data_IF_096999116902
#
_entry.id   IF_096999116902
#
_cell.length_a   1.000
_cell.length_b   1.000
_cell.length_c   1.000
_cell.angle_alpha   90.00
_cell.angle_beta   90.00
_cell.angle_gamma   90.00
#
_symmetry.space_group_name_H-M   'P 1'
#
loop_
_entity.id
_entity.type
_entity.pdbx_description
1 polymer ?
#
# COMPACT_ATOMS: atom_id res chain seq x y z
N UNK A 1 20.87 27.13 6.40
CA UNK A 1 20.61 28.35 7.37
C UNK A 1 19.26 28.06 6.43
N UNK A 2 18.74 27.78 5.20
CA UNK A 2 17.73 28.21 4.05
C UNK A 2 16.23 27.52 5.26
N UNK A 3 16.20 26.44 6.04
CA UNK A 3 15.32 25.29 6.15
C UNK A 3 15.07 26.10 7.84
N UNK A 4 16.29 26.59 8.79
CA UNK A 4 15.91 26.83 10.02
C UNK A 4 15.05 28.23 9.65
N UNK A 5 15.88 29.26 8.70
CA UNK A 5 15.06 30.06 8.67
C UNK A 5 13.57 30.59 8.34
N UNK A 6 13.36 29.20 7.71
CA UNK A 6 11.55 28.81 6.99
C UNK A 6 10.83 28.09 7.72
N UNK A 7 11.55 28.13 9.32
CA UNK A 7 10.73 26.86 10.13
C UNK A 7 10.64 25.63 9.84
N UNK A 8 11.14 24.91 8.77
CA UNK A 8 10.95 23.64 8.93
C UNK A 8 11.79 22.69 9.36
N UNK A 9 12.99 23.82 9.88
CA UNK A 9 13.73 22.42 10.81
C UNK A 9 14.04 23.82 12.48
N UNK A 10 13.72 23.05 13.10
CA UNK A 10 14.91 23.90 14.90
C UNK A 10 16.33 22.80 15.15
N UNK A 11 16.62 24.20 15.56
CA UNK A 11 18.49 23.65 16.44
C UNK A 11 17.87 23.41 17.66
N UNK A 12 18.05 22.92 18.03
CA UNK A 12 18.30 22.40 19.85
C UNK A 12 19.42 22.77 20.80
N UNK A 13 19.13 22.84 21.82
CA UNK A 13 20.61 23.36 22.70
C UNK A 13 21.97 22.53 22.77
N UNK A 14 21.70 21.63 21.82
CA UNK A 14 22.51 20.05 22.15
C UNK A 14 23.33 20.31 20.48
N UNK A 15 22.78 21.13 19.71
CA UNK A 15 23.61 21.39 18.29
C UNK A 15 23.13 20.68 17.68
N UNK A 16 21.33 19.62 18.00
CA UNK A 16 20.97 18.73 16.83
C UNK A 16 19.64 19.66 16.13
N UNK A 17 19.27 18.76 15.08
CA UNK A 17 18.16 19.56 14.30
C UNK A 17 16.94 18.75 14.77
N UNK A 18 15.48 19.21 15.11
CA UNK A 18 14.35 18.54 14.88
C UNK A 18 13.75 19.06 14.07
N UNK A 19 12.46 18.51 12.97
CA UNK A 19 11.43 18.50 12.61
C UNK A 19 10.74 19.64 12.80
N UNK A 20 10.55 20.97 11.89
CA UNK A 20 9.63 22.11 12.38
C UNK A 20 8.16 21.43 11.60
N UNK A 21 6.83 21.99 12.65
CA UNK A 21 5.63 21.70 12.68
C UNK A 21 5.32 22.35 11.21
N UNK A 22 5.97 22.91 10.36
CA UNK A 22 5.91 23.48 8.92
C UNK A 22 5.82 21.89 7.85
N UNK A 23 7.07 20.81 8.55
CA UNK A 23 6.04 19.60 7.50
C UNK A 23 4.86 19.03 7.57
N UNK A 24 4.43 18.83 9.02
CA UNK A 24 3.01 18.44 9.47
C UNK A 24 2.19 19.43 8.45
N UNK A 25 2.41 20.72 8.27
CA UNK A 25 1.11 21.40 7.74
C UNK A 25 1.07 21.48 6.02
N UNK A 26 2.51 21.45 5.53
CA UNK A 26 2.60 20.54 4.08
C UNK A 26 2.33 19.20 3.66
N UNK A 27 2.70 17.92 5.06
CA UNK A 27 1.86 16.95 5.13
C UNK A 27 0.77 16.99 4.70
N UNK A 28 0.00 18.02 5.92
CA UNK A 28 -1.66 17.91 5.46
C UNK A 28 -2.17 18.47 4.36
N UNK A 29 -1.86 19.31 3.65
CA UNK A 29 -1.92 19.81 2.12
C UNK A 29 -2.13 18.91 1.80
N UNK A 30 -0.90 17.88 1.33
CA UNK A 30 -0.23 16.60 0.48
C UNK A 30 -2.04 15.68 0.58
N UNK A 31 -2.15 15.66 1.74
CA UNK A 31 -3.68 14.27 2.13
C UNK A 31 -4.85 15.14 1.83
N UNK A 32 -5.00 16.35 2.56
CA UNK A 32 -6.34 17.06 2.07
C UNK A 32 -6.30 17.18 0.29
N UNK A 33 -5.60 17.26 -0.72
CA UNK A 33 -5.55 17.14 -1.47
C UNK A 33 -5.58 15.74 -2.22
N UNK A 34 -5.31 14.70 -1.60
CA UNK A 34 -5.50 13.71 -2.36
C UNK A 34 -6.94 12.89 -1.84
N UNK A 35 -7.81 13.47 -2.95
CA UNK A 35 -9.25 12.59 -2.53
C UNK A 35 -9.60 11.16 -2.16
N UNK A 36 -8.67 10.43 -3.08
CA UNK A 36 -8.38 9.07 -2.85
C UNK A 36 -8.39 8.83 -1.40
N UNK A 37 -7.33 9.52 -0.32
CA UNK A 37 -7.75 9.08 1.13
C UNK A 37 -9.17 9.29 1.51
N UNK A 38 -9.67 10.94 1.47
CA UNK A 38 -10.81 10.46 1.81
C UNK A 38 -12.40 9.97 1.68
N UNK A 39 -11.98 9.23 0.41
CA UNK A 39 -12.52 8.91 -0.49
C UNK A 39 -12.74 7.49 -0.04
N UNK A 40 -11.38 6.72 0.55
CA UNK A 40 -11.65 5.40 0.86
C UNK A 40 -11.67 4.88 2.37
N UNK A 41 -11.58 6.11 3.32
CA UNK A 41 -11.93 5.71 4.37
C UNK A 41 -13.06 5.07 4.84
N UNK A 42 -14.66 5.40 4.38
CA UNK A 42 -15.56 4.64 4.98
C UNK A 42 -15.85 3.26 4.10
N UNK A 43 -14.85 3.16 3.13
CA UNK A 43 -15.07 1.85 2.50
C UNK A 43 -13.86 1.00 3.32
N UNK A 44 -12.72 1.63 3.35
CA UNK A 44 -11.39 1.06 4.78
C UNK A 44 -12.43 0.37 5.89
N UNK A 45 -13.12 1.60 6.55
CA UNK A 45 -13.45 0.91 7.58
C UNK A 45 -14.64 0.46 7.97
N UNK A 46 -15.39 0.01 7.02
CA UNK A 46 -16.49 -0.97 6.66
C UNK A 46 -15.99 -2.46 6.67
N UNK A 47 -14.52 -2.54 5.89
CA UNK A 47 -13.93 -4.11 5.86
C UNK A 47 -13.42 -3.97 7.18
N UNK A 48 -12.65 -3.03 7.30
CA UNK A 48 -11.94 -3.55 8.80
C UNK A 48 -13.31 -4.12 10.11
N UNK A 49 -14.09 -3.48 9.83
CA UNK A 49 -15.59 -3.99 10.51
C UNK A 49 -15.46 -4.83 10.75
N UNK A 50 -15.86 -5.59 9.51
CA UNK A 50 -16.28 -6.76 8.75
C UNK A 50 -15.80 -8.28 9.22
N UNK A 51 -14.36 -7.66 8.81
CA UNK A 51 -13.25 -8.84 8.90
C UNK A 51 -12.74 -8.94 10.34
N UNK A 52 -12.76 -7.88 11.30
CA UNK A 52 -11.70 -7.33 12.48
C UNK A 52 -10.26 -6.91 11.92
N UNK A 53 -9.76 -7.32 10.58
CA UNK A 53 -8.51 -6.88 10.36
C UNK A 53 -8.29 -6.18 9.90
N UNK A 54 -6.83 -5.77 9.90
CA UNK A 54 -6.12 -4.03 9.68
C UNK A 54 -6.34 -4.10 8.26
N UNK A 55 -6.77 -2.70 7.64
CA UNK A 55 -6.78 -2.63 5.82
C UNK A 55 -6.04 -0.84 5.40
N UNK A 56 -5.37 -1.16 4.97
CA UNK A 56 -3.99 -0.07 4.48
C UNK A 56 -4.11 -0.10 2.79
N UNK A 57 -3.93 1.32 2.75
CA UNK A 57 -4.17 1.91 1.16
C UNK A 57 -2.31 2.36 1.37
N UNK A 58 -1.89 2.21 -0.15
CA UNK A 58 -0.33 2.55 -0.16
C UNK A 58 -0.57 3.13 -1.78
N UNK A 59 0.71 3.82 -2.30
CA UNK A 59 0.48 4.11 -3.13
C UNK A 59 2.62 3.81 -4.11
N UNK A 60 3.03 3.67 -4.61
CA UNK A 60 4.18 3.83 -5.27
C UNK A 60 4.71 5.54 -4.98
N UNK A 61 5.90 5.65 -4.32
CA UNK A 61 6.74 6.90 -4.31
C UNK A 61 7.76 6.67 -4.96
N UNK A 62 8.74 8.36 -5.29
CA UNK A 62 9.58 8.43 -6.35
C UNK A 62 10.73 7.36 -6.23
N UNK A 63 10.96 6.63 -5.15
CA UNK A 63 12.19 5.83 -5.03
C UNK A 63 11.33 4.23 -5.63
N UNK A 64 10.02 4.38 -6.08
CA UNK A 64 9.48 3.26 -6.48
C UNK A 64 9.52 1.71 -4.54
N UNK A 65 8.86 3.03 -4.00
CA UNK A 65 8.65 1.91 -2.85
C UNK A 65 7.46 1.94 -2.72
N UNK A 66 6.28 0.81 -1.73
CA UNK A 66 4.84 1.27 -1.29
C UNK A 66 5.28 2.15 -0.26
N UNK A 67 4.49 3.22 0.10
CA UNK A 67 4.31 4.28 0.92
C UNK A 67 2.99 3.96 1.39
N UNK A 68 2.63 3.63 3.00
CA UNK A 68 1.41 3.22 3.47
C UNK A 68 0.81 4.96 3.82
N UNK A 69 -0.87 5.35 2.89
CA UNK A 69 -0.86 6.75 2.66
C UNK A 69 -1.98 6.59 4.09
N UNK A 70 -2.85 5.80 4.16
CA UNK A 70 -4.04 5.63 5.52
C UNK A 70 -3.93 4.29 5.61
N UNK A 71 -4.76 3.45 7.17
CA UNK A 71 -5.11 2.56 7.43
C UNK A 71 -6.37 2.76 8.57
N UNK A 72 -6.84 1.45 8.57
CA UNK A 72 -8.26 1.53 9.81
C UNK A 72 -7.69 0.05 9.99
N UNK A 73 -7.19 0.44 11.73
CA UNK A 73 -6.85 -0.76 12.54
C UNK A 73 -7.89 -1.25 12.44
N UNK A 74 -7.78 -3.04 12.45
CA UNK A 74 -8.45 -4.27 13.25
C UNK A 74 -8.84 -4.25 14.60
N UNK A 75 -10.25 -4.78 14.77
CA UNK A 75 -10.27 -4.89 16.49
C UNK A 75 -9.49 -6.25 16.98
N UNK A 76 -8.90 -7.09 16.23
CA UNK A 76 -8.48 -8.94 15.99
C UNK A 76 -7.39 -8.38 17.17
N UNK A 77 -7.41 -9.07 18.36
CA UNK A 77 -6.21 -8.90 19.27
C UNK A 77 -4.73 -8.97 18.71
N UNK A 78 -5.23 -9.93 17.11
CA UNK A 78 -3.88 -10.02 16.27
C UNK A 78 -3.73 -9.52 15.24
N UNK A 79 -4.68 -8.36 15.59
CA UNK A 79 -4.44 -7.46 14.16
C UNK A 79 -3.33 -6.41 13.78
N UNK A 80 -2.56 -6.89 12.56
CA UNK A 80 -1.35 -6.21 12.12
C UNK A 80 -1.06 -4.73 11.91
N UNK A 81 -0.67 -3.68 13.26
CA UNK A 81 -0.03 -2.70 12.86
C UNK A 81 0.75 -1.89 12.40
N UNK A 82 0.86 -0.66 11.60
CA UNK A 82 2.13 -0.25 11.01
C UNK A 82 1.88 0.88 11.24
N UNK A 83 2.16 1.88 11.05
CA UNK A 83 2.40 3.51 10.64
C UNK A 83 2.18 4.12 9.10
N UNK A 84 1.57 4.89 9.25
CA UNK A 84 1.15 6.06 7.98
C UNK A 84 2.62 6.51 7.52
N UNK A 85 3.07 6.72 6.04
CA UNK A 85 4.42 6.94 5.72
C UNK A 85 5.27 5.51 6.26
N UNK A 86 5.33 4.20 6.63
CA UNK A 86 6.16 3.58 6.28
C UNK A 86 6.17 2.96 4.81
N UNK A 87 7.86 2.61 4.85
CA UNK A 87 7.86 2.29 3.19
C UNK A 87 8.25 0.69 3.13
N UNK A 88 7.82 0.48 1.91
CA UNK A 88 7.93 -1.45 1.53
C UNK A 88 8.57 -1.80 0.55
N UNK A 89 9.33 -2.79 0.11
CA UNK A 89 9.77 -3.20 -0.48
C UNK A 89 8.41 -3.75 -1.71
N UNK A 90 8.20 -3.38 -2.89
CA UNK A 90 6.97 -3.84 -3.92
C UNK A 90 7.18 -5.30 -4.29
N UNK A 91 8.33 -5.66 -4.06
CA UNK A 91 7.96 -7.46 -5.14
C UNK A 91 7.74 -8.06 -3.42
N UNK A 92 7.66 -7.90 -1.96
CA UNK A 92 7.03 -8.47 -1.06
C UNK A 92 5.57 -8.22 -0.05
N UNK A 93 5.26 -7.55 -1.18
CA UNK A 93 3.89 -7.11 -0.03
C UNK A 93 2.90 -7.41 -1.61
N UNK A 94 1.60 -7.41 -1.05
CA UNK A 94 0.53 -7.50 -2.18
C UNK A 94 0.12 -6.15 -2.61
N UNK A 95 0.12 -5.27 -1.49
CA UNK A 95 -0.20 -3.38 -2.42
C UNK A 95 1.51 -3.37 -3.38
N UNK A 96 2.35 -3.98 -3.46
CA UNK A 96 3.66 -3.39 -4.09
C UNK A 96 3.57 -4.28 -5.51
N UNK A 97 2.98 -5.73 -5.78
CA UNK A 97 2.78 -6.45 -6.36
C UNK A 97 1.29 -5.79 -7.83
N UNK A 98 0.63 -5.36 -6.75
CA UNK A 98 -0.75 -4.43 -7.59
C UNK A 98 -0.10 -3.37 -8.26
N UNK A 99 0.59 -2.53 -7.10
CA UNK A 99 0.97 -1.65 -8.29
C UNK A 99 1.89 -1.91 -9.14
N UNK A 100 3.13 -2.60 -9.00
CA UNK A 100 3.56 -3.09 -10.56
C UNK A 100 3.10 -3.66 -11.21
N UNK A 101 2.28 -4.27 -10.87
CA UNK A 101 1.03 -4.89 -12.21
C UNK A 101 0.72 -4.14 -13.05
N UNK A 102 0.04 -2.77 -12.42
CA UNK A 102 -0.83 -2.36 -13.81
C UNK A 102 0.00 -0.82 -14.22
N UNK A 103 1.69 -0.83 -14.11
CA UNK A 103 2.46 -0.15 -14.50
C UNK A 103 2.54 -0.29 -15.86
N UNK A 104 2.64 0.62 -16.84
CA UNK A 104 2.68 0.75 -17.94
C UNK A 104 4.11 -0.19 -18.17
N UNK A 105 4.44 -1.16 -19.28
CA UNK A 105 5.88 -1.68 -19.56
C UNK A 105 7.03 -1.08 -19.86
N UNK A 106 7.07 0.13 -20.07
CA UNK A 106 8.47 0.98 -20.29
C UNK A 106 8.72 1.63 -18.38
N UNK A 107 8.13 1.61 -17.78
CA UNK A 107 8.18 2.40 -16.43
C UNK A 107 8.44 1.11 -15.87
N UNK A 108 7.60 0.04 -15.47
CA UNK A 108 8.37 -1.37 -15.08
C UNK A 108 9.15 -1.64 -15.30
N UNK A 109 9.84 -2.16 -16.00
CA UNK A 109 11.00 -2.25 -17.03
C UNK A 109 12.10 -0.96 -16.41
N UNK A 110 12.05 0.08 -16.21
CA UNK A 110 12.71 0.82 -15.76
C UNK A 110 13.15 0.60 -14.03
N UNK A 111 12.53 0.43 -13.69
CA UNK A 111 12.39 -0.12 -12.06
C UNK A 111 13.53 -1.41 -12.20
N UNK A 112 12.58 -2.82 -12.78
CA UNK A 112 13.32 -3.69 -12.37
C UNK A 112 14.38 -3.77 -13.07
N UNK A 113 14.99 -2.73 -13.84
CA UNK A 113 16.64 -3.09 -14.45
C UNK A 113 17.32 -3.15 -13.27
N UNK A 114 17.80 -2.87 -12.54
CA UNK A 114 18.68 -2.48 -11.57
C UNK A 114 17.98 -2.94 -9.75
N UNK A 115 16.87 -3.51 -10.03
CA UNK A 115 15.86 -3.91 -8.81
C UNK A 115 16.73 -4.86 -7.73
N UNK A 116 16.71 -4.20 -6.20
CA UNK A 116 17.59 -5.47 -5.41
C UNK A 116 16.47 -6.11 -5.31
N UNK A 117 16.53 -7.71 -5.18
CA UNK A 117 15.21 -8.86 -4.88
C UNK A 117 15.94 -8.88 -3.66
N UNK A 118 15.50 -7.89 -2.64
CA UNK A 118 16.32 -8.15 -1.22
C UNK A 118 15.09 -9.54 -0.72
N UNK A 119 15.85 -10.99 -0.40
CA UNK A 119 15.27 -11.74 0.54
C UNK A 119 14.94 -11.18 2.08
N UNK A 120 13.78 -11.31 2.23
CA UNK A 120 13.06 -11.24 3.45
C UNK A 120 12.76 -12.28 4.65
N UNK A 121 12.42 -12.94 3.84
CA UNK A 121 11.69 -14.61 4.06
C UNK A 121 11.49 -15.26 3.50
N UNK A 122 11.46 -16.93 3.74
CA UNK A 122 11.51 -18.25 2.66
C UNK A 122 10.47 -17.63 1.49
N UNK A 123 9.12 -17.12 2.27
CA UNK A 123 8.25 -17.20 0.39
C UNK A 123 8.68 -15.93 -0.56
N UNK A 124 9.69 -14.71 -0.10
CA UNK A 124 10.22 -13.49 -0.54
C UNK A 124 10.21 -14.06 -2.08
N UNK A 125 9.69 -13.04 -3.11
CA UNK A 125 10.21 -13.43 -4.69
C UNK A 125 11.46 -12.80 -4.54
N UNK A 126 12.38 -13.84 -5.10
CA UNK A 126 13.75 -13.32 -5.36
C UNK A 126 14.23 -13.32 -6.84
N UNK A 127 13.26 -13.48 -7.97
CA UNK A 127 14.27 -13.00 -9.01
C UNK A 127 13.11 -12.74 -9.90
N UNK A 128 13.29 -11.44 -10.88
CA UNK A 128 12.79 -10.89 -11.86
C UNK A 128 11.55 -11.70 -12.52
N UNK A 129 11.95 -12.99 -12.94
CA UNK A 129 11.07 -13.74 -13.18
C UNK A 129 10.01 -14.06 -12.52
N UNK A 130 10.03 -14.87 -11.25
CA UNK A 130 8.91 -15.17 -10.58
C UNK A 130 8.30 -13.68 -10.34
N UNK A 131 8.58 -12.61 -9.75
CA UNK A 131 7.94 -11.22 -10.26
C UNK A 131 7.08 -11.19 -11.14
N UNK A 132 7.82 -11.32 -12.57
CA UNK A 132 6.92 -11.04 -13.97
C UNK A 132 5.98 -12.28 -13.73
N UNK A 133 6.29 -13.31 -13.56
CA UNK A 133 4.91 -14.52 -13.75
C UNK A 133 4.11 -13.89 -12.59
N UNK A 134 4.28 -13.28 -11.46
CA UNK A 134 3.20 -13.12 -10.28
C UNK A 134 2.55 -12.08 -10.26
N UNK A 135 2.86 -10.80 -11.63
CA UNK A 135 2.00 -9.57 -11.79
C UNK A 135 1.57 -9.97 -12.72
N UNK A 136 1.40 -11.13 -13.85
CA UNK A 136 1.11 -11.76 -14.96
C UNK A 136 -1.05 -12.24 -14.13
N UNK A 137 -0.50 -12.87 -13.25
CA UNK A 137 -1.30 -13.42 -12.37
C UNK A 137 -2.19 -12.77 -11.75
N UNK A 138 -1.54 -11.47 -11.40
CA UNK A 138 -2.60 -10.16 -10.48
C UNK A 138 -3.01 -9.66 -11.30
N UNK A 139 -3.07 -8.92 -12.59
CA UNK A 139 -3.99 -8.55 -13.96
C UNK A 139 -4.55 -9.54 -14.04
N UNK A 140 -4.49 -10.80 -14.31
CA UNK A 140 -5.78 -12.33 -14.34
C UNK A 140 -6.96 -11.59 -13.85
N UNK A 141 -6.37 -11.95 -11.94
CA UNK A 141 -7.06 -12.56 -11.05
C UNK A 141 -8.23 -11.21 -10.70
N UNK A 142 -7.14 -9.65 -10.51
CA UNK A 142 -7.69 -8.86 -10.01
C UNK A 142 -6.70 -8.09 -8.83
N UNK A 143 -6.41 -9.17 -8.00
CA UNK A 143 -6.19 -9.04 -6.95
C UNK A 143 -4.27 -9.75 -6.79
N UNK A 144 -3.72 -9.18 -5.57
CA UNK A 144 -2.77 -9.73 -5.53
C UNK A 144 -2.48 -10.54 -3.75
N UNK A 145 -1.52 -11.09 -3.62
CA UNK A 145 -1.62 -12.13 -2.29
C UNK A 145 -0.34 -11.87 -1.68
N UNK A 146 0.01 -11.71 -0.61
CA UNK A 146 1.50 -12.18 0.34
C UNK A 146 0.87 -13.12 0.84
N UNK A 147 1.83 -14.08 1.58
CA UNK A 147 1.83 -15.24 2.31
C UNK A 147 3.31 -15.16 2.59
N UNK A 148 3.34 -14.70 4.31
CA UNK A 148 4.98 -14.22 4.61
C UNK A 148 6.27 -14.15 3.59
N UNK A 149 5.68 -13.00 3.00
CA UNK A 149 6.86 -12.69 2.43
C UNK A 149 8.04 -12.01 2.64
N UNK A 150 6.93 -10.66 3.58
CA UNK A 150 7.69 -9.39 3.90
C UNK A 150 7.83 -9.62 5.60
N UNK A 151 6.67 -10.09 6.34
CA UNK A 151 7.34 -10.39 7.50
C UNK A 151 6.51 -11.81 8.13
N UNK A 152 7.15 -13.05 8.25
CA UNK A 152 6.81 -14.30 8.91
C UNK A 152 5.83 -13.69 9.76
N UNK A 153 4.44 -14.76 10.05
CA UNK A 153 3.17 -14.60 10.58
C UNK A 153 2.30 -13.73 9.80
N UNK A 154 2.73 -12.74 8.95
CA UNK A 154 2.02 -11.64 8.24
C UNK A 154 1.86 -12.17 6.98
N UNK A 155 -0.06 -12.58 6.35
CA UNK A 155 -0.34 -12.43 5.09
C UNK A 155 -1.34 -11.01 4.99
N UNK A 156 -1.73 -11.12 3.15
CA UNK A 156 -2.32 -9.96 2.81
C UNK A 156 -2.94 -10.37 1.26
N UNK A 157 -4.54 -9.76 1.43
CA UNK A 157 -4.61 -9.45 -0.02
C UNK A 157 -4.96 -8.23 -0.63
N UNK A 158 -4.26 -7.68 -1.46
CA UNK A 158 -4.44 -6.21 -1.86
C UNK A 158 -4.78 -5.62 -3.26
N UNK A 159 -5.74 -5.15 -3.77
CA UNK A 159 -6.48 -4.94 -4.85
C UNK A 159 -5.97 -3.53 -5.72
N UNK A 160 -6.32 -3.04 -6.65
CA UNK A 160 -5.59 -1.70 -7.50
C UNK A 160 -6.98 -1.13 -7.18
N UNK A 161 -6.55 0.67 -7.16
CA UNK A 161 -7.61 1.55 -6.86
C UNK A 161 -7.41 2.41 -7.97
N UNK A 162 -8.40 2.69 -8.82
CA UNK A 162 -8.58 2.92 -10.48
C UNK A 162 -9.13 4.51 -10.38
N UNK A 163 -8.34 5.53 -11.22
CA UNK A 163 -9.19 6.64 -11.40
C UNK A 163 -10.08 6.74 -12.67
N UNK A 164 -10.68 8.17 -13.14
CA UNK A 164 -11.26 8.60 -13.82
C UNK A 164 -10.79 8.07 -15.40
N UNK A 165 -9.40 8.07 -15.18
CA UNK A 165 -8.52 7.49 -16.63
C UNK A 165 -7.92 6.12 -16.78
N UNK A 166 -9.04 5.13 -15.85
CA UNK A 166 -8.31 4.01 -15.74
C UNK A 166 -6.78 3.84 -15.10
N UNK A 167 -6.26 4.89 -14.60
CA UNK A 167 -4.93 4.36 -14.06
C UNK A 167 -4.54 3.77 -12.48
N UNK A 168 -3.98 2.96 -12.05
CA UNK A 168 -3.59 2.75 -11.27
C UNK A 168 -3.39 3.59 -10.24
N UNK A 169 -3.68 4.34 -9.32
CA UNK A 169 -2.99 5.34 -8.87
C UNK A 169 -2.44 4.85 -7.33
N UNK A 170 -3.19 3.67 -6.39
CA UNK A 170 -3.06 3.42 -5.24
C UNK A 170 -3.41 1.67 -4.82
N UNK A 171 -2.94 0.68 -4.15
CA UNK A 171 -3.56 -0.39 -3.75
C UNK A 171 -4.37 -0.41 -2.51
N UNK A 172 -5.48 -1.18 -2.49
CA UNK A 172 -5.91 -0.87 -0.90
C UNK A 172 -5.85 -2.85 -0.86
N UNK A 173 -5.92 -3.07 1.04
CA UNK A 173 -5.08 -4.28 1.49
C UNK A 173 -5.57 -4.70 2.63
N UNK A 174 -5.88 -5.77 2.68
CA UNK A 174 -6.12 -6.16 3.87
C UNK A 174 -4.98 -7.12 4.61
N UNK A 175 -4.55 -6.44 5.58
CA UNK A 175 -3.22 -7.59 6.36
C UNK A 175 -4.28 -8.26 7.31
N UNK A 176 -3.41 -9.14 8.07
CA UNK A 176 -4.08 -10.43 8.66
C UNK A 176 -2.88 -11.25 9.28
N UNK A 177 -3.31 -12.28 10.11
CA UNK A 177 -2.49 -13.11 10.40
C UNK A 177 -1.84 -14.24 9.78
N UNK A 178 -1.30 -14.71 9.43
CA UNK A 178 -0.93 -16.12 8.23
C UNK A 178 -1.84 -17.14 8.83
N UNK A 179 -1.96 -17.53 10.42
CA UNK A 179 -2.77 -18.52 10.84
C UNK A 179 -4.05 -18.68 10.35
N UNK A 180 -4.31 -17.27 9.40
CA UNK A 180 -5.98 -17.35 8.99
C UNK A 180 -6.23 -17.63 7.42
N UNK A 181 -4.95 -17.84 6.89
CA UNK A 181 -4.52 -17.99 5.52
C UNK A 181 -5.23 -19.60 5.30
N UNK A 182 -6.16 -19.31 4.26
CA UNK A 182 -6.66 -20.59 4.12
C UNK A 182 -8.19 -20.68 4.44
N UNK A 183 -8.38 -19.93 5.70
CA UNK A 183 -9.72 -20.13 6.57
C UNK A 183 -10.28 -19.22 5.91
N UNK A 184 -10.11 -17.91 5.74
CA UNK A 184 -10.37 -16.63 5.54
C UNK A 184 -10.45 -16.40 3.96
N UNK A 185 -9.63 -16.60 3.18
CA UNK A 185 -8.59 -16.36 2.19
C UNK A 185 -10.34 -15.85 0.80
N UNK A 186 -11.18 -16.24 0.86
CA UNK A 186 -12.49 -16.15 0.00
C UNK A 186 -12.96 -15.06 0.43
N UNK A 187 -13.30 -14.70 1.50
CA UNK A 187 -14.15 -13.53 2.39
C UNK A 187 -13.25 -12.24 2.33
N UNK A 188 -11.54 -12.23 2.30
CA UNK A 188 -11.16 -11.38 2.35
C UNK A 188 -10.86 -11.15 1.12
N UNK A 189 -10.63 -11.79 -0.11
CA UNK A 189 -9.98 -11.75 -1.17
C UNK A 189 -11.80 -10.42 -1.78
N UNK A 190 -12.82 -10.91 -1.62
CA UNK A 190 -14.18 -10.27 -1.69
C UNK A 190 -14.08 -9.18 -0.86
N UNK A 191 -13.88 -8.84 -0.17
CA UNK A 191 -14.04 -7.97 0.71
C UNK A 191 -12.95 -6.94 0.33
N UNK A 192 -11.69 -7.23 0.25
CA UNK A 192 -10.62 -6.42 -0.27
C UNK A 192 -11.17 -6.07 -2.11
N UNK A 193 -11.63 -7.04 -3.14
CA UNK A 193 -12.24 -6.62 -4.20
C UNK A 193 -13.47 -5.60 -3.95
N UNK A 194 -14.30 -6.07 -3.19
CA UNK A 194 -15.17 -4.68 -2.61
C UNK A 194 -14.75 -3.37 -2.76
N UNK A 195 -13.98 -2.95 -1.51
CA UNK A 195 -13.52 -2.06 -1.34
C UNK A 195 -12.83 -1.26 -2.47
N UNK A 196 -12.29 -2.04 -3.19
CA UNK A 196 -11.39 -1.31 -4.48
C UNK A 196 -12.03 -1.18 -5.72
N UNK A 197 -13.04 -1.44 -5.30
CA UNK A 197 -14.75 -1.23 -6.58
C UNK A 197 -15.14 -0.09 -6.05
N UNK A 198 -15.69 -0.04 -4.66
CA UNK A 198 -16.39 1.12 -4.53
C UNK A 198 -15.29 2.41 -4.13
N UNK A 199 -14.07 2.64 -4.03
CA UNK A 199 -13.21 3.47 -3.49
C UNK A 199 -13.18 4.07 -5.51
N UNK A 200 -12.83 3.06 -6.59
CA UNK A 200 -12.54 3.88 -7.66
C UNK A 200 -13.50 4.01 -8.49
N UNK A 201 -15.11 3.40 -8.37
CA UNK A 201 -16.17 4.28 -8.52
C UNK A 201 -16.42 5.43 -8.59
N UNK A 202 -16.19 5.75 -7.11
CA UNK A 202 -15.96 7.01 -5.99
C UNK A 202 -15.17 7.86 -6.94
N UNK A 203 -13.81 7.48 -7.59
CA UNK A 203 -13.18 8.60 -7.98
C UNK A 203 -13.40 8.69 -9.51
N UNK A 204 -14.70 7.90 -9.65
CA UNK A 204 -14.95 8.45 -11.36
C UNK A 204 -14.58 7.53 -12.29
N UNK A 205 -13.65 6.23 -11.61
CA UNK A 205 -13.86 4.75 -12.79
C UNK A 205 -14.92 4.30 -12.72
N UNK A 206 -15.17 4.03 -14.26
CA UNK A 206 -16.28 3.38 -14.84
C UNK A 206 -16.00 2.26 -15.72
N UNK A 207 -16.15 0.87 -15.78
CA UNK A 207 -16.27 -0.21 -16.62
C UNK A 207 -16.63 0.29 -17.30
N UNK A 208 -16.47 0.98 -18.76
CA UNK A 208 -17.18 0.80 -19.72
C UNK A 208 -17.29 -0.36 -21.05
#
# INVERSE_FOLDING_TARGET
YTLHAKDFVFKTTEKKYKLGVKFFNYGNLVVERQSVIEISKPFMKTVSTHTGQSVFMGILNFNNQVIILHKEEGDSPNSIRTRIGYELAPHCVGMGKVLLAYLNETKLESILKEYNFRNYCPNTITTRSELLAELELVRKQGYAQDHNERYIGHSAFAAPVFDDKKTCIAAVSIVFPSELFGQHNEEYIQETLWASKEISRNLGYSLS
#
